data_IF_332736870277
#
_entry.id   IF_332736870277
#
_cell.length_a   1.000
_cell.length_b   1.000
_cell.length_c   1.000
_cell.angle_alpha   90.00
_cell.angle_beta   90.00
_cell.angle_gamma   90.00
#
_symmetry.space_group_name_H-M   'P 1'
#
loop_
_entity.id
_entity.type
_entity.pdbx_description
1 polymer ?
#
# COMPACT_ATOMS: atom_id res chain seq x y z
N UNK A 1 3.93 12.55 59.72
CA UNK A 1 3.47 13.16 58.06
C UNK A 1 4.14 11.96 57.03
N UNK A 2 3.14 11.25 56.52
CA UNK A 2 3.88 10.10 55.38
C UNK A 2 4.13 10.75 54.48
N UNK A 3 5.73 10.08 53.48
CA UNK A 3 6.30 10.08 52.80
C UNK A 3 5.95 8.83 51.75
N UNK A 4 5.43 8.97 50.89
CA UNK A 4 4.92 8.26 49.58
C UNK A 4 6.27 8.43 48.34
N UNK A 5 7.05 7.82 48.28
CA UNK A 5 7.65 7.97 47.02
C UNK A 5 7.19 7.21 45.98
N UNK A 6 6.84 7.86 44.92
CA UNK A 6 6.34 6.96 43.53
C UNK A 6 7.35 6.23 42.53
N UNK A 7 7.34 4.90 42.94
CA UNK A 7 7.74 3.82 42.45
C UNK A 7 7.40 3.95 41.01
N UNK A 8 8.34 4.36 39.95
CA UNK A 8 8.13 4.71 38.64
C UNK A 8 8.29 3.23 38.00
N UNK A 9 7.02 2.21 38.13
CA UNK A 9 6.61 1.32 37.65
C UNK A 9 7.18 1.23 35.88
N UNK A 10 8.14 0.54 35.08
CA UNK A 10 8.38 0.45 34.33
C UNK A 10 7.74 -0.76 33.53
N UNK A 11 6.50 -0.17 32.77
CA UNK A 11 5.55 -1.01 31.97
C UNK A 11 6.13 -1.17 31.18
N UNK A 12 6.43 -2.42 30.68
CA UNK A 12 6.70 -3.44 29.47
C UNK A 12 5.83 -2.98 28.55
N UNK A 13 5.88 -2.56 27.80
CA UNK A 13 5.24 -2.49 26.66
C UNK A 13 5.06 -3.38 25.93
N UNK A 14 4.43 -4.33 25.22
CA UNK A 14 4.21 -5.61 24.36
C UNK A 14 4.61 -4.73 22.88
N UNK A 15 6.18 -4.66 22.83
CA UNK A 15 6.62 -4.61 21.50
C UNK A 15 6.35 -5.92 21.06
N UNK A 16 5.29 -6.01 19.88
CA UNK A 16 5.25 -7.10 19.29
C UNK A 16 6.47 -6.80 18.31
N UNK A 17 7.26 -7.67 18.40
CA UNK A 17 8.77 -8.07 18.14
C UNK A 17 8.12 -8.34 16.48
N UNK A 18 8.67 -7.71 15.33
CA UNK A 18 8.09 -7.56 13.79
C UNK A 18 8.63 -9.02 13.18
N UNK A 19 7.95 -9.64 13.03
CA UNK A 19 8.69 -10.84 12.03
C UNK A 19 9.41 -10.22 10.93
N UNK A 20 10.20 -10.04 10.72
CA UNK A 20 11.05 -9.26 9.72
C UNK A 20 10.59 -9.48 8.30
N UNK A 21 9.76 -8.66 8.29
CA UNK A 21 8.98 -8.87 6.60
C UNK A 21 9.99 -8.74 5.44
N UNK A 22 9.58 -9.99 4.82
CA UNK A 22 10.53 -9.96 3.79
C UNK A 22 9.98 -9.03 2.84
N UNK A 23 10.95 -7.70 2.24
CA UNK A 23 10.37 -6.94 1.41
C UNK A 23 10.80 -7.22 0.01
N UNK A 24 10.14 -7.99 -0.72
CA UNK A 24 10.48 -7.74 -2.13
C UNK A 24 10.22 -6.48 -2.71
N UNK A 25 10.63 -5.85 -3.76
CA UNK A 25 10.10 -4.79 -4.55
C UNK A 25 8.99 -5.55 -5.34
N UNK A 26 8.38 -4.72 -5.73
CA UNK A 26 6.75 -4.86 -5.73
C UNK A 26 6.49 -5.75 -5.74
N UNK A 27 6.26 -6.57 -4.20
CA UNK A 27 5.26 -6.90 -3.45
C UNK A 27 4.71 -6.70 -2.29
N UNK A 28 3.32 -6.96 -2.17
CA UNK A 28 2.65 -6.18 -0.77
C UNK A 28 2.33 -7.55 -0.21
N UNK A 29 1.94 -7.20 1.45
CA UNK A 29 1.57 -8.37 1.77
C UNK A 29 -0.48 -7.96 1.80
N UNK A 30 -0.78 -9.86 1.96
CA UNK A 30 -2.59 -9.03 1.67
C UNK A 30 -2.55 -8.97 3.49
N UNK A 31 -3.58 -7.97 3.62
CA UNK A 31 -4.28 -7.71 4.61
C UNK A 31 -4.69 -8.82 5.81
N UNK A 32 -5.67 -10.33 4.79
CA UNK A 32 -6.43 -11.25 5.61
C UNK A 32 -5.11 -12.63 5.69
N UNK A 33 -4.33 -12.43 5.03
CA UNK A 33 -3.96 -13.92 4.94
C UNK A 33 -2.03 -14.13 5.20
N UNK A 34 -1.67 -12.58 5.39
CA UNK A 34 -0.17 -12.19 5.55
C UNK A 34 0.78 -12.86 4.34
N UNK A 35 -0.05 -13.34 3.52
CA UNK A 35 0.66 -13.72 1.90
C UNK A 35 1.22 -12.32 1.31
N UNK A 36 2.32 -12.70 0.74
CA UNK A 36 2.78 -11.63 -0.08
C UNK A 36 1.94 -11.71 -1.64
N UNK A 37 1.54 -10.81 -2.51
CA UNK A 37 0.82 -10.57 -3.59
C UNK A 37 1.38 -9.63 -4.71
N UNK A 38 1.80 -9.58 -5.66
CA UNK A 38 2.18 -9.35 -6.60
C UNK A 38 1.31 -8.59 -7.55
N UNK A 39 1.72 -7.62 -8.42
CA UNK A 39 0.48 -7.21 -9.40
C UNK A 39 0.32 -7.87 -10.63
N UNK A 40 -0.03 -7.75 -11.35
CA UNK A 40 -0.03 -8.51 -12.72
C UNK A 40 0.23 -7.48 -13.98
N UNK A 41 0.55 -6.05 -13.87
CA UNK A 41 0.81 -5.05 -14.60
C UNK A 41 -0.55 -4.39 -14.72
N UNK A 42 -1.81 -5.00 -14.53
CA UNK A 42 -3.06 -4.35 -15.20
C UNK A 42 -3.77 -4.49 -13.53
N UNK A 43 -4.26 -2.92 -13.59
CA UNK A 43 -5.12 -2.34 -12.35
C UNK A 43 -6.71 -3.24 -12.32
N UNK A 44 -7.10 -3.26 -13.35
CA UNK A 44 -7.91 -3.81 -13.72
C UNK A 44 -8.17 -4.90 -13.34
N UNK A 45 -7.13 -5.91 -13.76
CA UNK A 45 -7.57 -7.63 -13.49
C UNK A 45 -6.64 -7.35 -12.06
N UNK A 46 -5.85 -6.97 -11.37
CA UNK A 46 -5.50 -6.91 -10.01
C UNK A 46 -6.54 -6.96 -8.92
N UNK A 47 -7.58 -5.72 -9.64
CA UNK A 47 -9.03 -5.49 -8.54
C UNK A 47 -9.66 -6.76 -8.75
N UNK A 48 -9.89 -7.13 -9.70
CA UNK A 48 -10.82 -8.46 -10.15
C UNK A 48 -10.62 -9.73 -9.07
N UNK A 49 -8.83 -10.11 -9.08
CA UNK A 49 -8.44 -10.78 -8.41
C UNK A 49 -8.07 -10.94 -7.15
N UNK A 50 -9.05 -9.67 -6.34
CA UNK A 50 -8.81 -9.35 -5.07
C UNK A 50 -7.21 -8.81 -4.59
N UNK A 51 -6.55 -8.14 -5.62
CA UNK A 51 -5.53 -6.86 -5.47
C UNK A 51 -4.25 -7.85 -6.22
N UNK A 52 -4.24 -8.75 -6.74
CA UNK A 52 -3.10 -9.43 -7.43
C UNK A 52 -2.86 -10.77 -6.98
N UNK A 53 -1.55 -11.19 -7.59
CA UNK A 53 -1.67 -12.74 -7.42
C UNK A 53 -0.35 -12.82 -6.25
N UNK A 54 -1.14 -14.01 -6.13
CA UNK A 54 -0.38 -14.46 -4.57
C UNK A 54 1.31 -15.29 -4.88
N UNK A 55 1.99 -14.78 -4.41
CA UNK A 55 3.42 -15.51 -4.68
C UNK A 55 2.71 -17.46 -4.15
N UNK A 56 3.78 -17.71 -5.13
CA UNK A 56 3.81 -19.22 -5.57
C UNK A 56 2.61 -19.98 -5.79
N UNK A 57 1.35 -19.00 -6.58
CA UNK A 57 0.33 -19.44 -7.44
C UNK A 57 1.01 -19.75 -9.08
N UNK A 58 -0.41 -20.37 -8.92
CA UNK A 58 -0.20 -20.06 -10.68
C UNK A 58 -1.08 -19.76 -11.60
N UNK A 59 -1.15 -18.85 -12.18
CA UNK A 59 -2.25 -17.79 -13.28
C UNK A 59 -2.46 -18.88 -14.37
N UNK A 60 -3.71 -19.74 -14.82
CA UNK A 60 -3.47 -19.57 -16.28
C UNK A 60 -4.81 -18.59 -16.97
N UNK A 61 -4.53 -18.01 -18.44
CA UNK A 61 -5.32 -17.64 -18.92
C UNK A 61 -5.67 -18.46 -20.12
N UNK A 62 -7.01 -18.67 -20.50
CA UNK A 62 -7.40 -19.49 -21.57
C UNK A 62 -7.20 -18.05 -22.40
N UNK A 63 -6.69 -19.00 -23.67
CA UNK A 63 -7.06 -18.15 -25.01
C UNK A 63 -7.63 -17.90 -25.77
N UNK A 64 -8.29 -17.16 -26.42
CA UNK A 64 -9.55 -16.79 -27.36
C UNK A 64 -9.10 -17.10 -28.86
N UNK A 65 -9.80 -17.65 -29.90
CA UNK A 65 -8.88 -17.74 -31.11
C UNK A 65 -7.89 -16.70 -31.66
N UNK A 66 -8.20 -15.42 -31.22
CA UNK A 66 -7.14 -14.66 -31.86
C UNK A 66 -5.53 -14.34 -30.72
N UNK A 67 -6.35 -15.09 -29.60
CA UNK A 67 -4.53 -14.77 -28.50
C UNK A 67 -4.63 -13.29 -28.39
N UNK A 68 -5.19 -12.27 -29.03
CA UNK A 68 -4.88 -10.76 -28.40
C UNK A 68 -4.43 -10.37 -26.81
N UNK A 69 -5.65 -10.53 -26.40
CA UNK A 69 -5.68 -10.30 -25.08
C UNK A 69 -4.84 -11.03 -24.00
N UNK A 70 -4.95 -11.82 -24.13
CA UNK A 70 -3.87 -12.80 -23.42
C UNK A 70 -2.40 -12.84 -23.32
N UNK A 71 -1.91 -12.70 -25.28
CA UNK A 71 -1.00 -11.91 -25.50
C UNK A 71 -0.68 -10.47 -24.46
N UNK A 72 -0.94 -9.84 -24.34
CA UNK A 72 -1.23 -8.73 -23.79
C UNK A 72 -0.59 -8.91 -22.34
N UNK A 73 -1.52 -9.59 -21.84
CA UNK A 73 -1.54 -9.69 -20.34
C UNK A 73 -0.13 -10.54 -19.88
N UNK A 74 0.04 -11.11 -20.51
CA UNK A 74 1.54 -11.79 -20.54
C UNK A 74 2.57 -10.46 -20.59
N UNK A 75 2.24 -10.01 -21.50
CA UNK A 75 3.06 -8.94 -21.72
C UNK A 75 3.39 -7.53 -19.90
N UNK A 76 2.10 -7.37 -19.74
CA UNK A 76 1.89 -6.58 -18.83
C UNK A 76 2.68 -7.17 -17.80
N UNK A 77 2.53 -8.31 -17.34
CA UNK A 77 2.65 -9.29 -16.55
C UNK A 77 4.36 -9.37 -16.23
N UNK A 78 5.11 -9.63 -17.56
CA UNK A 78 6.77 -8.99 -17.56
C UNK A 78 6.94 -7.74 -17.27
N UNK A 79 6.56 -6.73 -18.28
CA UNK A 79 6.55 -5.71 -17.97
C UNK A 79 6.70 -5.29 -16.18
N UNK A 80 5.68 -5.84 -15.50
CA UNK A 80 5.40 -5.92 -14.12
C UNK A 80 6.97 -6.05 -13.46
N UNK A 81 7.15 -7.29 -14.01
CA UNK A 81 8.40 -7.89 -13.36
C UNK A 81 9.71 -7.60 -13.70
N UNK A 82 10.14 -6.23 -15.07
CA UNK A 82 10.30 -5.56 -14.94
C UNK A 82 11.18 -4.27 -14.46
N UNK A 83 9.59 -3.77 -14.39
CA UNK A 83 10.22 -2.72 -13.29
C UNK A 83 10.20 -2.80 -11.96
N UNK A 84 10.08 -4.02 -11.83
CA UNK A 84 10.41 -4.59 -10.05
C UNK A 84 11.88 -5.41 -10.17
N UNK A 85 12.53 -5.17 -10.77
CA UNK A 85 13.79 -6.14 -11.40
C UNK A 85 13.53 -7.61 -10.65
N UNK A 86 12.25 -8.62 -10.57
CA UNK A 86 12.32 -9.54 -10.58
C UNK A 86 13.20 -10.65 -11.75
N UNK A 87 13.00 -11.81 -11.04
CA UNK A 87 14.20 -12.51 -11.94
C UNK A 87 12.74 -13.39 -13.10
N UNK A 88 12.85 -13.12 -14.40
CA UNK A 88 11.75 -13.81 -15.21
C UNK A 88 12.38 -14.58 -16.03
N UNK A 89 11.67 -15.71 -16.33
CA UNK A 89 11.49 -16.70 -17.05
C UNK A 89 10.77 -16.70 -18.42
N UNK A 90 10.70 -16.88 -19.54
CA UNK A 90 9.71 -16.60 -20.46
C UNK A 90 10.10 -17.79 -21.32
N UNK A 91 9.03 -18.77 -21.77
CA UNK A 91 9.27 -19.83 -22.81
C UNK A 91 7.91 -19.77 -23.02
N UNK A 92 8.08 -20.20 -24.69
CA UNK A 92 7.21 -19.95 -25.46
C UNK A 92 7.16 -20.87 -26.80
N UNK A 93 6.22 -21.48 -27.00
CA UNK A 93 6.39 -22.87 -28.06
C UNK A 93 6.54 -22.29 -29.94
N UNK A 94 5.31 -21.00 -29.60
CA UNK A 94 5.09 -20.59 -30.77
C UNK A 94 5.78 -19.26 -31.19
N UNK A 95 6.33 -18.31 -30.40
CA UNK A 95 6.87 -17.72 -30.93
C UNK A 95 8.48 -17.17 -30.27
N UNK A 96 8.95 -16.68 -31.11
CA UNK A 96 10.83 -16.54 -30.45
C UNK A 96 10.73 -15.46 -29.19
N UNK A 97 10.93 -16.15 -28.01
CA UNK A 97 10.97 -15.45 -26.85
C UNK A 97 11.47 -13.93 -26.67
N UNK A 98 12.87 -13.58 -27.61
CA UNK A 98 13.11 -12.57 -28.13
C UNK A 98 12.35 -11.61 -28.65
N UNK A 99 11.23 -11.88 -29.55
CA UNK A 99 10.46 -11.16 -30.19
C UNK A 99 9.37 -10.53 -29.11
N UNK A 100 8.66 -11.20 -28.30
CA UNK A 100 8.25 -10.90 -27.05
C UNK A 100 8.69 -10.01 -26.33
N UNK A 101 10.22 -10.46 -25.81
CA UNK A 101 10.45 -8.56 -24.86
C UNK A 101 10.83 -8.12 -25.45
N UNK A 102 11.03 -7.66 -27.10
CA UNK A 102 11.08 -6.65 -27.71
C UNK A 102 9.92 -5.49 -27.11
N UNK A 103 8.50 -6.58 -27.83
CA UNK A 103 7.16 -5.69 -27.67
C UNK A 103 6.83 -5.45 -26.19
N UNK A 104 7.61 -5.35 -25.38
CA UNK A 104 6.80 -5.13 -24.11
C UNK A 104 6.00 -3.94 -23.81
N UNK A 105 5.39 -3.23 -23.24
CA UNK A 105 5.09 -1.47 -23.13
C UNK A 105 6.27 -1.55 -22.36
N UNK A 106 6.44 0.06 -22.86
CA UNK A 106 7.45 1.11 -21.99
C UNK A 106 6.54 1.22 -20.45
N UNK A 107 7.40 1.52 -19.75
CA UNK A 107 7.07 1.82 -18.40
C UNK A 107 7.04 3.28 -18.35
N UNK A 108 5.86 3.98 -18.04
CA UNK A 108 5.73 5.15 -18.05
C UNK A 108 6.10 5.48 -16.21
N UNK A 109 7.47 5.79 -16.43
CA UNK A 109 8.44 6.67 -15.35
C UNK A 109 7.60 7.75 -14.58
N UNK A 110 6.75 7.91 -13.67
CA UNK A 110 6.30 9.33 -13.73
C UNK A 110 7.49 10.17 -13.16
N UNK A 111 7.70 10.95 -13.96
CA UNK A 111 8.74 11.91 -14.33
C UNK A 111 8.47 12.83 -12.57
N UNK A 112 9.61 12.55 -11.98
CA UNK A 112 9.14 13.31 -10.42
C UNK A 112 9.46 14.43 -11.59
N UNK A 113 9.07 15.86 -11.64
CA UNK A 113 9.55 16.79 -11.50
C UNK A 113 9.89 17.23 -10.07
N UNK A 114 11.17 17.41 -10.44
CA UNK A 114 12.04 17.71 -9.44
C UNK A 114 11.79 19.26 -9.31
N UNK A 115 10.43 20.19 -8.90
CA UNK A 115 10.65 20.90 -8.39
C UNK A 115 11.94 21.59 -7.49
N UNK A 116 12.39 21.78 -8.01
CA UNK A 116 13.99 22.65 -7.50
C UNK A 116 13.14 23.50 -6.40
N UNK A 117 13.18 22.67 -5.07
CA UNK A 117 12.28 23.77 -3.86
C UNK A 117 13.78 24.36 -3.20
N UNK A 118 14.84 25.28 -3.95
CA UNK A 118 15.95 26.22 -2.86
C UNK A 118 14.64 26.76 -2.58
N UNK A 119 14.14 26.96 -1.65
CA UNK A 119 13.18 27.92 -0.48
C UNK A 119 13.12 27.09 0.48
N UNK A 120 12.86 26.10 1.25
CA UNK A 120 12.21 25.20 2.22
C UNK A 120 12.99 24.83 3.42
N UNK A 121 13.69 25.53 3.95
CA UNK A 121 14.19 26.06 5.06
C UNK A 121 13.76 27.03 6.13
N UNK A 122 13.22 27.82 5.73
CA UNK A 122 12.73 28.79 6.62
C UNK A 122 10.62 28.30 6.92
N UNK A 123 10.16 27.70 6.27
CA UNK A 123 8.87 27.13 6.58
C UNK A 123 8.80 26.09 7.30
N UNK A 124 9.30 25.22 7.27
CA UNK A 124 10.13 23.80 8.53
C UNK A 124 9.47 24.30 9.38
N UNK A 125 10.34 25.83 9.94
CA UNK A 125 10.36 25.85 11.13
C UNK A 125 8.72 26.55 11.82
N UNK A 126 8.16 27.17 11.38
CA UNK A 126 6.87 27.48 11.40
C UNK A 126 5.84 26.89 11.42
N UNK A 127 5.74 25.43 10.79
CA UNK A 127 4.53 25.00 11.12
C UNK A 127 5.19 23.48 12.10
N UNK A 128 5.94 23.50 12.73
CA UNK A 128 6.50 22.69 13.75
C UNK A 128 5.05 22.68 14.99
N UNK A 129 4.34 24.13 15.21
CA UNK A 129 3.61 23.92 16.61
C UNK A 129 2.47 22.91 15.97
N UNK A 130 1.52 22.93 14.42
CA UNK A 130 0.66 22.42 14.13
C UNK A 130 0.78 20.87 14.22
N UNK A 131 2.20 20.43 13.78
CA UNK A 131 2.03 18.51 14.10
C UNK A 131 2.22 18.51 15.36
N UNK A 132 2.38 19.23 16.95
CA UNK A 132 2.42 19.07 17.90
C UNK A 132 1.02 18.63 18.39
N UNK A 133 -0.18 19.00 17.74
CA UNK A 133 -1.12 19.11 18.29
C UNK A 133 -2.48 17.56 17.72
N UNK A 134 -1.77 17.28 16.27
CA UNK A 134 -2.78 16.55 15.47
C UNK A 134 -2.74 15.19 16.35
N UNK A 135 -2.44 14.45 16.68
CA UNK A 135 -2.29 13.59 17.77
C UNK A 135 -2.73 13.60 19.38
N UNK A 136 -3.22 15.18 19.89
CA UNK A 136 -3.75 15.06 20.76
C UNK A 136 -5.29 14.84 20.60
N UNK A 137 -6.00 13.35 21.20
CA UNK A 137 -7.66 12.92 21.58
C UNK A 137 -7.78 14.20 22.44
N UNK A 138 -8.83 15.05 21.24
CA UNK A 138 -9.83 16.05 21.60
C UNK A 138 -10.53 15.61 23.40
N UNK A 139 -10.12 15.47 24.16
CA UNK A 139 -10.63 15.20 25.61
C UNK A 139 -10.44 16.80 26.70
N UNK A 140 -11.24 17.10 26.73
CA UNK A 140 -11.99 18.28 27.71
C UNK A 140 -11.97 19.62 27.07
N UNK A 141 -12.90 20.00 26.54
CA UNK A 141 -13.53 21.18 27.01
C UNK A 141 -15.06 21.25 26.76
N UNK A 142 -15.50 21.02 28.08
CA UNK A 142 -16.98 20.86 28.38
C UNK A 142 -16.62 22.34 28.83
N UNK A 143 -17.25 23.63 29.01
CA UNK A 143 -18.45 23.89 29.05
C UNK A 143 -18.63 25.91 28.71
N UNK A 144 -19.20 25.79 28.02
CA UNK A 144 -20.08 27.47 28.43
C UNK A 144 -21.33 27.27 27.79
N UNK A 145 -22.32 26.60 28.06
CA UNK A 145 -23.92 27.38 28.23
C UNK A 145 -24.57 27.96 27.38
N UNK A 146 -25.70 27.18 26.74
CA UNK A 146 -27.05 27.36 27.32
C UNK A 146 -28.07 26.74 26.47
N UNK A 147 -28.83 25.58 26.47
CA UNK A 147 -30.62 25.44 26.40
C UNK A 147 -30.74 25.09 25.23
N UNK A 148 -31.14 24.41 24.64
CA UNK A 148 -32.74 23.48 24.88
C UNK A 148 -33.16 22.70 23.76
N UNK A 149 -33.71 22.09 24.77
CA UNK A 149 -34.55 20.42 24.19
C UNK A 149 -33.84 19.68 23.77
N UNK A 150 -34.47 18.10 24.29
CA UNK A 150 -34.10 16.74 24.35
C UNK A 150 -34.83 15.77 23.11
N UNK A 151 -34.38 14.70 22.88
CA UNK A 151 -34.98 13.35 22.30
C UNK A 151 -35.03 13.20 20.32
N UNK A 152 -34.79 11.79 20.16
CA UNK A 152 -34.36 11.17 20.52
C UNK A 152 -33.45 10.28 18.88
N UNK A 153 -32.80 8.83 19.71
CA UNK A 153 -31.79 8.25 19.13
C UNK A 153 -32.44 7.24 18.43
N UNK A 154 -33.34 6.77 17.31
CA UNK A 154 -33.38 5.87 16.32
C UNK A 154 -32.50 5.67 15.08
N UNK A 155 -32.21 5.01 14.55
CA UNK A 155 -32.22 3.81 14.54
C UNK A 155 -30.64 3.32 13.70
N UNK A 156 -30.30 2.42 14.02
CA UNK A 156 -29.27 1.39 13.00
C UNK A 156 -30.28 0.42 12.15
N UNK A 157 -28.99 0.30 11.39
CA UNK A 157 -29.13 -0.50 10.11
C UNK A 157 -30.06 -0.34 8.62
N UNK A 158 -29.32 -0.54 7.39
CA UNK A 158 -28.93 -1.23 6.96
C UNK A 158 -27.83 -1.04 5.99
#
# INVERSE_FOLDING_TARGET
>A
MSSCTNRTGNVKSFRKKGTDSVNIRGTRVFTQNAQLITSTGSSTLDFFIGGGLAVGTVCLIEEDCHNTYSNILVKYFLTEGVANNHRLFLSSGDKLSKNILKELPSIKVPEVKVEDNFKDSALKEELKIAWRYQNQQATFAEVATRSSKTHDFQRCLF
#
